data_IF_720349060055
#
_entry.id   IF_720349060055
#
_cell.length_a   1.000
_cell.length_b   1.000
_cell.length_c   1.000
_cell.angle_alpha   90.00
_cell.angle_beta   90.00
_cell.angle_gamma   90.00
#
_symmetry.space_group_name_H-M   'P 1'
#
loop_
_entity.id
_entity.type
_entity.pdbx_description
1 polymer ?
#
# COMPACT_ATOMS: atom_id res chain seq x y z
N UNK A 1 -0.98 -9.27 -13.56
CA UNK A 1 -2.02 -7.86 -13.71
C UNK A 1 -3.87 -7.80 -13.27
N UNK A 2 -4.15 -7.66 -13.05
CA UNK A 2 -5.74 -7.78 -12.65
C UNK A 2 -6.49 -6.35 -12.73
N UNK A 3 -6.97 -5.78 -13.45
CA UNK A 3 -7.63 -4.16 -13.55
C UNK A 3 -8.91 -4.74 -13.13
N UNK A 4 -9.58 -3.42 -12.70
CA UNK A 4 -11.03 -3.73 -12.09
C UNK A 4 -11.61 -2.17 -12.83
N UNK A 5 -12.60 -2.53 -14.24
CA UNK A 5 -13.63 -2.29 -15.43
C UNK A 5 -14.42 -1.76 -14.19
N UNK A 6 -14.46 -0.50 -13.35
CA UNK A 6 -15.48 -0.15 -12.61
C UNK A 6 -15.39 1.76 -12.95
N UNK A 7 -16.46 2.22 -12.83
CA UNK A 7 -16.63 3.86 -13.20
C UNK A 7 -15.86 4.65 -11.92
N UNK A 8 -15.12 5.21 -13.16
CA UNK A 8 -13.82 6.37 -11.65
C UNK A 8 -12.70 5.71 -11.92
N UNK A 9 -12.37 4.32 -12.68
CA UNK A 9 -11.33 3.68 -11.91
C UNK A 9 -9.94 4.64 -12.62
N UNK A 10 -10.35 5.29 -13.63
CA UNK A 10 -9.37 6.71 -14.38
C UNK A 10 -9.50 8.08 -13.69
N UNK A 11 -9.61 8.21 -12.59
CA UNK A 11 -9.88 8.92 -11.26
C UNK A 11 -7.95 9.01 -10.98
N UNK A 12 -7.47 10.20 -10.58
CA UNK A 12 -6.03 10.66 -9.96
C UNK A 12 -5.89 10.10 -8.23
N UNK A 13 -4.88 9.46 -8.02
CA UNK A 13 -4.73 8.68 -6.97
C UNK A 13 -5.62 7.41 -6.85
N UNK A 14 -5.82 6.72 -8.35
CA UNK A 14 -5.63 5.17 -8.01
C UNK A 14 -4.87 4.42 -8.70
N UNK A 15 -3.82 3.94 -7.96
CA UNK A 15 -2.49 3.48 -8.03
C UNK A 15 -2.76 1.34 -8.35
N UNK A 16 -2.34 1.20 -9.44
CA UNK A 16 -2.15 -0.58 -8.49
C UNK A 16 -0.55 -0.37 -7.75
N UNK A 17 -1.13 -1.52 -7.22
CA UNK A 17 0.61 -1.88 -5.81
C UNK A 17 1.56 -1.47 -6.20
N UNK A 18 2.00 -1.98 -7.73
CA UNK A 18 3.14 -2.12 -8.44
C UNK A 18 3.86 -1.08 -8.50
N UNK A 19 2.97 0.10 -8.48
CA UNK A 19 3.67 1.30 -9.09
C UNK A 19 3.48 2.19 -7.41
N UNK A 20 3.14 1.87 -6.82
CA UNK A 20 3.48 2.21 -5.21
C UNK A 20 5.20 1.67 -4.58
N UNK A 21 4.95 0.30 -4.50
CA UNK A 21 5.60 -0.33 -3.40
C UNK A 21 7.60 -0.51 -4.20
N UNK A 22 7.58 -0.20 -5.52
CA UNK A 22 9.05 -0.02 -5.83
C UNK A 22 9.97 1.32 -5.50
N UNK A 23 9.24 2.63 -5.26
CA UNK A 23 9.64 3.68 -4.71
C UNK A 23 9.97 3.85 -3.26
N UNK A 24 9.27 2.96 -2.66
CA UNK A 24 9.58 2.52 -0.73
C UNK A 24 10.63 1.97 -0.65
N UNK A 25 11.29 0.97 -1.83
CA UNK A 25 12.74 -0.13 -2.17
C UNK A 25 13.86 1.03 -2.20
N UNK A 26 13.68 1.47 -3.33
CA UNK A 26 14.48 2.93 -3.98
C UNK A 26 14.65 3.57 -2.75
N UNK A 27 13.86 4.28 -1.72
CA UNK A 27 14.22 5.04 -0.50
C UNK A 27 14.86 4.19 -0.14
N UNK A 28 14.65 3.16 0.25
CA UNK A 28 15.53 2.28 1.38
C UNK A 28 16.81 1.50 0.95
N UNK A 29 17.14 1.85 -0.21
CA UNK A 29 18.40 1.33 -0.57
C UNK A 29 19.17 3.13 -0.71
N UNK A 30 18.73 4.38 -0.73
CA UNK A 30 19.39 5.08 -0.76
C UNK A 30 19.26 5.94 -2.90
N UNK A 31 18.82 5.00 -3.42
CA UNK A 31 18.48 5.34 -4.36
C UNK A 31 18.33 7.59 -4.53
N UNK A 32 18.80 7.90 -5.70
CA UNK A 32 18.16 9.98 -5.46
C UNK A 32 16.44 9.52 -6.47
N UNK A 33 15.64 9.59 -5.53
CA UNK A 33 14.50 9.22 -6.47
C UNK A 33 13.66 10.99 -5.87
N UNK A 34 14.04 11.70 -5.51
CA UNK A 34 13.32 12.56 -4.63
C UNK A 34 12.67 13.84 -6.15
N UNK A 35 11.73 14.45 -6.36
CA UNK A 35 11.20 14.50 -6.79
C UNK A 35 10.88 16.44 -6.73
N UNK A 36 10.99 17.59 -7.37
CA UNK A 36 11.14 18.76 -7.76
C UNK A 36 10.72 19.75 -5.90
N UNK A 37 9.32 18.42 -4.98
CA UNK A 37 9.14 18.98 -3.66
C UNK A 37 10.31 18.43 -2.82
N UNK A 38 10.95 18.08 -3.27
CA UNK A 38 12.39 17.29 -2.42
C UNK A 38 11.74 16.24 -1.50
N UNK A 39 11.03 15.48 -1.91
CA UNK A 39 9.89 14.25 -1.63
C UNK A 39 10.06 13.04 -2.66
N UNK A 40 10.33 11.65 -2.06
CA UNK A 40 9.77 10.72 -3.50
C UNK A 40 8.68 10.54 -3.21
N UNK A 41 8.24 10.20 -4.43
CA UNK A 41 6.99 9.66 -5.24
C UNK A 41 6.20 8.77 -4.44
N UNK A 42 4.72 9.12 -3.99
CA UNK A 42 3.94 8.53 -3.65
C UNK A 42 3.91 8.22 -1.97
N UNK A 43 4.21 9.32 -1.74
CA UNK A 43 4.57 9.09 -0.03
C UNK A 43 2.96 9.58 0.57
N UNK A 44 2.81 8.89 1.33
CA UNK A 44 1.66 8.90 1.88
C UNK A 44 1.37 9.20 3.57
N UNK A 45 2.62 10.61 4.01
CA UNK A 45 2.80 10.77 4.91
C UNK A 45 1.43 12.05 5.45
N UNK A 46 0.40 11.77 6.49
CA UNK A 46 -0.59 12.66 6.85
C UNK A 46 -1.78 12.44 5.53
N UNK A 47 -1.71 11.21 4.42
CA UNK A 47 -3.15 10.99 4.08
C UNK A 47 -3.63 9.98 4.73
N UNK A 48 -5.11 10.15 4.09
CA UNK A 48 -5.56 9.29 4.11
C UNK A 48 -6.08 8.14 2.75
N UNK A 49 -5.74 6.90 2.50
CA UNK A 49 -6.30 6.11 1.62
C UNK A 49 -6.74 4.84 2.13
N UNK A 50 -7.47 4.03 0.80
CA UNK A 50 -7.62 2.60 0.70
C UNK A 50 -6.75 1.69 0.27
N UNK A 51 -6.47 0.07 0.52
CA UNK A 51 -6.06 -0.81 -0.54
C UNK A 51 -6.83 -1.49 -0.73
N UNK A 52 -7.22 -2.04 -1.82
CA UNK A 52 -8.02 -2.94 -2.22
C UNK A 52 -7.39 -4.26 -2.52
N UNK A 53 -7.34 -5.48 -1.71
CA UNK A 53 -7.14 -6.53 -1.55
C UNK A 53 -6.49 -7.06 -0.34
N UNK A 54 -6.46 -8.44 -0.17
CA UNK A 54 -5.92 -8.90 1.20
C UNK A 54 -4.90 -9.54 1.28
N UNK A 55 -4.03 -10.17 0.11
CA UNK A 55 -3.00 -11.07 -0.06
C UNK A 55 -1.84 -10.19 0.27
N UNK A 56 -0.76 -10.91 0.26
CA UNK A 56 0.93 -10.53 0.62
C UNK A 56 0.99 -8.88 0.62
N UNK A 57 0.84 -8.57 -1.59
CA UNK A 57 0.80 -7.34 -1.71
C UNK A 57 -0.10 -6.06 -1.04
N UNK A 58 -1.17 -6.86 -0.41
CA UNK A 58 -1.71 -5.39 0.29
C UNK A 58 -1.63 -5.56 1.79
N UNK A 59 -1.14 -6.47 2.15
CA UNK A 59 0.25 -6.38 3.34
C UNK A 59 1.24 -5.31 3.52
N UNK A 60 1.96 -5.93 2.47
CA UNK A 60 3.05 -4.87 2.02
C UNK A 60 2.74 -3.72 1.63
N UNK A 61 1.66 -3.01 0.86
CA UNK A 61 1.03 -1.73 0.79
C UNK A 61 0.20 -1.33 2.61
N UNK A 62 0.04 -2.02 3.26
CA UNK A 62 -0.21 -1.33 4.61
C UNK A 62 1.07 -1.23 5.20
N UNK A 63 1.88 -2.23 5.89
CA UNK A 63 2.98 -1.89 6.24
C UNK A 63 3.71 -1.26 5.37
N UNK A 64 4.03 -0.56 4.29
CA UNK A 64 4.70 0.43 3.66
C UNK A 64 4.34 1.78 4.31
N UNK A 65 2.96 2.23 3.97
CA UNK A 65 1.96 3.13 4.66
C UNK A 65 2.45 3.31 5.60
N UNK A 66 1.73 2.95 6.52
CA UNK A 66 2.22 3.26 7.95
C UNK A 66 3.95 3.24 8.21
N UNK A 67 4.92 3.19 7.82
CA UNK A 67 6.01 3.53 7.49
C UNK A 67 6.31 4.84 7.06
N UNK A 68 5.68 5.14 6.07
CA UNK A 68 5.64 6.62 5.84
C UNK A 68 4.94 7.28 6.37
N UNK A 69 4.05 7.11 7.61
CA UNK A 69 3.49 7.49 8.64
C UNK A 69 2.30 8.58 8.01
N UNK A 70 1.06 7.72 7.31
CA UNK A 70 0.09 7.72 6.83
C UNK A 70 -0.75 8.11 8.18
N UNK A 71 -1.82 8.98 7.88
CA UNK A 71 -2.58 9.65 8.81
C UNK A 71 -4.18 8.38 9.57
N UNK A 72 -4.52 7.53 8.17
CA UNK A 72 -4.89 6.40 8.46
C UNK A 72 -5.03 5.26 6.69
N UNK A 73 -5.64 4.17 7.10
CA UNK A 73 -5.27 3.30 6.12
C UNK A 73 -6.39 2.67 6.48
N UNK A 74 -7.32 1.97 5.44
CA UNK A 74 -8.20 1.31 5.39
C UNK A 74 -7.85 -0.44 4.13
N UNK A 75 -7.83 -0.97 4.45
CA UNK A 75 -7.57 -2.73 3.93
C UNK A 75 -9.27 -3.14 3.81
N UNK A 76 -9.52 -2.97 2.33
CA UNK A 76 -10.74 -3.92 2.06
C UNK A 76 -10.16 -5.52 0.93
N UNK A 77 -10.81 -6.47 1.91
CA UNK A 77 -11.15 -7.59 0.98
C UNK A 77 -11.84 -8.15 1.03
N UNK A 78 -11.95 -9.13 -0.27
CA UNK A 78 -13.59 -10.09 -0.64
C UNK A 78 -13.56 -11.33 -0.12
N UNK A 79 -12.38 -12.00 0.67
CA UNK A 79 -12.69 -13.28 1.88
C UNK A 79 -13.28 -12.75 3.16
N UNK A 80 -13.49 -13.70 4.04
CA UNK A 80 -14.18 -14.07 4.80
C UNK A 80 -12.51 -13.29 6.28
N UNK A 81 -13.51 -12.02 7.05
CA UNK A 81 -12.32 -11.32 8.00
C UNK A 81 -11.49 -12.48 8.42
N UNK A 82 -9.98 -12.69 8.55
CA UNK A 82 -9.31 -13.38 9.50
C UNK A 82 -9.81 -13.22 10.69
N UNK A 83 -9.50 -14.46 11.55
CA UNK A 83 -9.63 -14.51 13.10
C UNK A 83 -9.08 -13.48 13.65
N UNK A 84 -9.61 -12.77 15.05
CA UNK A 84 -8.59 -12.08 16.25
C UNK A 84 -7.12 -12.31 16.37
N UNK A 85 -7.46 -13.87 16.95
CA UNK A 85 -5.99 -14.41 16.91
C UNK A 85 -4.76 -15.50 15.94
N UNK A 86 -3.66 -15.20 16.00
CA UNK A 86 -3.07 -15.96 15.05
C UNK A 86 -3.18 -17.18 15.44
N UNK A 87 -3.05 -18.54 14.65
CA UNK A 87 -3.02 -19.45 14.69
C UNK A 87 -1.55 -19.71 14.81
N UNK A 88 -1.25 -21.12 15.66
CA UNK A 88 0.56 -20.91 16.05
C UNK A 88 0.97 -22.42 14.90
N UNK A 89 -0.03 -22.07 13.83
CA UNK A 89 0.25 -22.90 12.28
C UNK A 89 0.71 -22.07 11.20
N UNK A 90 0.07 -20.33 11.65
CA UNK A 90 0.61 -19.43 10.66
C UNK A 90 1.40 -18.11 11.47
N UNK A 91 2.68 -19.00 12.06
CA UNK A 91 3.44 -17.95 12.65
C UNK A 91 3.91 -16.58 11.75
N UNK A 92 4.53 -15.57 12.88
CA UNK A 92 4.53 -14.15 12.20
C UNK A 92 5.98 -14.38 11.48
N UNK A 93 5.87 -13.57 10.56
CA UNK A 93 5.46 -12.54 9.92
C UNK A 93 4.00 -12.96 9.41
#
# INVERSE_FOLDING_TARGET
RRDLPIPGRELDGIHQAMEFLPWANRVQLGDDVLGDDGEPPMMMTFLSFAVIGGGDTGADCLGTSHRQGAASVYQFEIMPRPPETRADSTPWP
#
